data_IF_351544632453
#
_entry.id   IF_351544632453
#
_cell.length_a   1.000
_cell.length_b   1.000
_cell.length_c   1.000
_cell.angle_alpha   90.00
_cell.angle_beta   90.00
_cell.angle_gamma   90.00
#
_symmetry.space_group_name_H-M   'P 1'
#
loop_
_entity.id
_entity.type
_entity.pdbx_description
1 polymer ?
#
# COMPACT_ATOMS: atom_id res chain seq x y z
N UNK A 1 -31.65 114.52 22.68
CA UNK A 1 -32.92 113.58 22.57
C UNK A 1 -32.00 113.28 21.22
N UNK A 2 -32.00 111.50 21.35
CA UNK A 2 -32.35 110.53 21.39
C UNK A 2 -32.84 110.29 19.87
N UNK A 3 -32.21 109.18 19.26
CA UNK A 3 -32.56 107.42 19.80
C UNK A 3 -32.35 106.77 18.86
N UNK A 4 -31.63 106.25 18.96
CA UNK A 4 -31.72 104.60 18.12
C UNK A 4 -31.44 104.06 17.15
N UNK A 5 -30.29 104.03 16.51
CA UNK A 5 -29.79 103.19 15.71
C UNK A 5 -28.70 102.38 14.82
N UNK A 6 -28.61 102.48 16.23
CA UNK A 6 -26.86 101.37 16.50
C UNK A 6 -27.07 100.18 17.03
N UNK A 7 -28.01 99.58 16.28
CA UNK A 7 -28.68 97.89 16.76
C UNK A 7 -28.78 96.55 15.72
N UNK A 8 -28.98 96.91 14.48
CA UNK A 8 -29.39 95.81 13.63
C UNK A 8 -28.20 94.97 13.14
N UNK A 9 -26.81 96.22 12.98
CA UNK A 9 -26.14 95.61 12.02
C UNK A 9 -24.93 94.62 13.30
N UNK A 10 -24.67 94.89 13.93
CA UNK A 10 -24.11 93.93 15.12
C UNK A 10 -24.37 92.69 15.46
N UNK A 11 -26.33 92.50 15.18
CA UNK A 11 -27.21 91.16 15.57
C UNK A 11 -26.82 90.63 14.67
N UNK A 12 -26.51 91.40 13.39
CA UNK A 12 -26.32 89.83 11.82
C UNK A 12 -25.15 89.97 11.93
N UNK A 13 -24.37 90.36 12.18
CA UNK A 13 -23.01 90.03 11.84
C UNK A 13 -22.33 88.71 12.79
N UNK A 14 -22.71 88.35 13.97
CA UNK A 14 -22.61 87.46 15.20
C UNK A 14 -23.48 86.03 14.48
N UNK A 15 -24.42 86.20 13.92
CA UNK A 15 -25.57 85.25 13.48
C UNK A 15 -24.43 84.15 12.10
N UNK A 16 -23.53 84.73 11.42
CA UNK A 16 -22.79 84.38 10.61
C UNK A 16 -21.34 84.01 10.45
N UNK A 17 -21.22 83.53 11.82
CA UNK A 17 -19.68 83.69 12.42
C UNK A 17 -19.87 82.26 13.18
N UNK A 18 -20.24 81.42 13.35
CA UNK A 18 -20.89 80.14 14.08
C UNK A 18 -21.25 78.94 13.15
N UNK A 19 -20.49 78.92 11.90
CA UNK A 19 -20.46 77.71 11.78
C UNK A 19 -19.42 76.74 11.37
N UNK A 20 -18.85 75.60 12.45
CA UNK A 20 -17.66 75.44 12.13
C UNK A 20 -17.98 74.11 11.24
N UNK A 21 -17.51 74.44 10.21
CA UNK A 21 -17.58 73.48 9.06
C UNK A 21 -16.75 72.28 9.62
N UNK A 22 -17.31 70.91 10.21
CA UNK A 22 -16.52 69.99 11.04
C UNK A 22 -16.35 69.12 9.50
N UNK A 23 -14.89 69.21 9.60
CA UNK A 23 -14.31 68.34 8.52
C UNK A 23 -13.76 67.07 9.26
N UNK A 24 -14.60 65.90 8.79
CA UNK A 24 -13.91 64.38 9.36
C UNK A 24 -12.80 63.93 8.50
N UNK A 25 -11.75 63.71 9.09
CA UNK A 25 -10.76 63.12 8.80
C UNK A 25 -10.27 61.67 9.83
N UNK A 26 -11.31 60.87 9.43
CA UNK A 26 -10.91 59.72 9.66
C UNK A 26 -11.85 58.49 8.84
N UNK A 27 -11.09 57.25 9.31
CA UNK A 27 -11.28 56.36 8.28
C UNK A 27 -13.27 55.95 8.81
N UNK A 28 -13.83 56.15 7.41
CA UNK A 28 -15.58 55.52 7.38
C UNK A 28 -15.36 54.28 7.57
N UNK A 29 -16.02 53.80 8.43
CA UNK A 29 -15.80 52.01 8.36
C UNK A 29 -17.50 51.53 7.53
N UNK A 30 -17.06 50.75 6.20
CA UNK A 30 -18.32 49.98 5.80
C UNK A 30 -18.68 49.33 6.64
N UNK A 31 -20.57 49.26 7.18
CA UNK A 31 -21.23 47.97 6.92
C UNK A 31 -22.00 47.95 6.28
N UNK A 32 -22.44 46.78 5.83
CA UNK A 32 -23.30 46.40 4.75
C UNK A 32 -24.55 45.63 4.97
N UNK A 33 -25.85 46.49 5.28
CA UNK A 33 -26.95 45.88 5.72
C UNK A 33 -27.69 46.01 4.56
N UNK A 34 -28.25 44.91 3.92
CA UNK A 34 -29.74 44.72 2.80
C UNK A 34 -28.96 45.24 1.36
N UNK A 35 -27.59 45.11 1.04
CA UNK A 35 -27.15 45.45 -0.37
C UNK A 35 -27.00 46.86 -0.58
N UNK A 36 -27.16 47.38 0.25
CA UNK A 36 -26.58 49.09 0.03
C UNK A 36 -25.50 49.66 0.57
N UNK A 37 -24.86 50.30 0.49
CA UNK A 37 -23.63 50.97 1.27
C UNK A 37 -24.14 52.01 2.42
N UNK A 38 -24.21 51.84 3.28
CA UNK A 38 -25.37 53.17 4.17
C UNK A 38 -23.88 53.53 4.83
N UNK A 39 -23.45 54.46 4.85
CA UNK A 39 -22.40 55.00 5.90
C UNK A 39 -23.00 55.99 7.07
N UNK A 40 -23.25 55.51 8.13
CA UNK A 40 -23.45 56.47 9.63
C UNK A 40 -22.74 57.44 10.18
N UNK A 41 -23.24 58.54 10.23
CA UNK A 41 -22.47 59.51 11.23
C UNK A 41 -22.93 59.67 12.40
N UNK A 42 -22.33 58.74 13.46
CA UNK A 42 -22.59 59.60 14.54
C UNK A 42 -21.63 60.39 15.25
N UNK A 43 -21.99 61.71 15.83
CA UNK A 43 -21.46 63.20 15.72
C UNK A 43 -20.25 62.58 17.30
N UNK A 44 -20.64 61.92 18.34
CA UNK A 44 -19.95 61.60 19.35
C UNK A 44 -19.14 60.01 19.18
N UNK A 45 -19.22 59.28 18.49
CA UNK A 45 -18.59 57.97 18.16
C UNK A 45 -19.11 56.77 18.99
N UNK A 46 -19.94 57.29 20.00
CA UNK A 46 -20.78 55.66 20.49
C UNK A 46 -21.88 55.59 19.62
N UNK A 47 -21.94 54.29 19.53
CA UNK A 47 -23.22 53.42 18.71
C UNK A 47 -23.97 52.85 20.19
N UNK A 48 -25.37 53.15 20.87
CA UNK A 48 -25.91 52.53 21.36
C UNK A 48 -26.62 52.09 20.39
N UNK A 49 -27.37 50.55 20.58
CA UNK A 49 -28.17 49.50 19.77
C UNK A 49 -29.20 49.98 19.49
N UNK A 50 -29.89 51.11 20.30
CA UNK A 50 -31.43 51.38 19.94
C UNK A 50 -31.43 53.16 19.24
N UNK A 51 -30.80 53.22 18.13
CA UNK A 51 -30.82 54.45 17.14
C UNK A 51 -31.33 54.14 16.46
N UNK A 52 -32.56 54.99 15.99
CA UNK A 52 -33.29 54.01 14.85
C UNK A 52 -32.75 54.66 13.33
N UNK A 53 -32.55 53.67 12.46
CA UNK A 53 -31.58 54.20 11.52
C UNK A 53 -32.54 54.77 10.59
N UNK A 54 -33.38 55.42 10.32
CA UNK A 54 -34.05 56.31 9.68
C UNK A 54 -33.53 57.24 10.11
N UNK A 55 -33.57 58.36 11.19
CA UNK A 55 -33.30 59.41 11.47
C UNK A 55 -32.00 60.21 11.92
N UNK A 56 -30.83 59.06 10.87
CA UNK A 56 -29.83 59.50 11.37
C UNK A 56 -29.20 59.22 9.81
N UNK A 57 -29.93 59.49 8.63
CA UNK A 57 -29.59 59.37 7.50
C UNK A 57 -29.49 60.74 6.37
N UNK A 58 -28.37 61.29 6.30
CA UNK A 58 -27.85 61.97 5.78
C UNK A 58 -27.73 61.47 4.56
N UNK A 59 -28.93 62.48 3.39
CA UNK A 59 -29.11 62.05 2.14
C UNK A 59 -27.85 63.33 1.18
N UNK A 60 -26.89 62.23 0.87
CA UNK A 60 -25.96 62.74 0.23
C UNK A 60 -26.62 63.66 -1.34
N UNK A 61 -26.55 64.76 -1.44
CA UNK A 61 -26.99 65.64 -1.89
C UNK A 61 -25.29 65.73 -2.93
N UNK A 62 -25.03 65.15 -4.07
CA UNK A 62 -24.15 65.42 -4.85
C UNK A 62 -24.24 66.79 -5.35
N UNK A 63 -23.36 67.64 -4.79
CA UNK A 63 -23.77 69.61 -5.64
C UNK A 63 -22.45 69.12 -6.37
N UNK A 64 -22.93 68.95 -7.92
CA UNK A 64 -21.61 68.52 -8.88
C UNK A 64 -21.15 70.00 -9.30
N UNK A 65 -20.95 70.77 -8.97
CA UNK A 65 -20.44 72.19 -9.41
C UNK A 65 -19.12 71.90 -10.61
N UNK A 66 -18.88 71.51 -11.26
CA UNK A 66 -17.85 70.94 -12.33
C UNK A 66 -18.95 69.85 -13.05
N UNK A 67 -19.25 70.90 -13.87
CA UNK A 67 -20.15 70.11 -15.88
C UNK A 67 -18.19 69.42 -16.30
N UNK A 68 -18.08 68.06 -15.20
CA UNK A 68 -17.19 67.24 -16.36
C UNK A 68 -17.50 67.67 -17.97
N UNK A 69 -16.61 68.15 -18.63
CA UNK A 69 -16.76 67.38 -20.38
C UNK A 69 -17.42 66.12 -20.51
N UNK A 70 -18.24 65.96 -21.19
CA UNK A 70 -18.42 64.60 -21.84
C UNK A 70 -17.55 63.94 -22.92
N UNK A 71 -16.40 64.29 -22.99
CA UNK A 71 -15.73 64.15 -23.86
C UNK A 71 -13.57 63.16 -23.21
N UNK A 72 -13.82 62.42 -22.01
CA UNK A 72 -12.22 62.24 -21.94
C UNK A 72 -12.77 60.88 -21.12
N UNK A 73 -13.87 60.42 -20.59
CA UNK A 73 -13.50 59.12 -19.44
C UNK A 73 -14.43 58.09 -20.16
N UNK A 74 -15.01 58.10 -21.28
CA UNK A 74 -15.47 57.07 -21.98
C UNK A 74 -14.40 56.07 -22.80
N UNK A 75 -13.04 57.07 -23.20
CA UNK A 75 -11.99 55.99 -23.58
C UNK A 75 -11.12 55.51 -22.11
N UNK A 76 -11.11 55.92 -21.40
CA UNK A 76 -10.57 55.42 -20.33
C UNK A 76 -11.53 54.15 -19.39
N UNK A 77 -12.76 54.44 -19.37
CA UNK A 77 -13.74 53.11 -19.20
C UNK A 77 -14.31 51.89 -20.03
N UNK A 78 -13.62 52.48 -21.26
CA UNK A 78 -13.61 51.49 -22.13
C UNK A 78 -12.33 50.51 -22.19
N UNK A 79 -10.88 50.84 -21.59
CA UNK A 79 -9.83 50.47 -21.80
C UNK A 79 -9.84 49.57 -21.04
N UNK A 80 -10.20 50.07 -19.41
CA UNK A 80 -9.93 49.00 -18.34
C UNK A 80 -11.43 48.00 -18.66
N UNK A 81 -12.34 48.10 -19.43
CA UNK A 81 -13.78 46.91 -19.58
C UNK A 81 -12.60 46.22 -20.65
N UNK A 82 -12.04 46.26 -21.50
CA UNK A 82 -11.18 45.52 -22.45
C UNK A 82 -10.32 44.71 -21.84
N UNK A 83 -9.49 45.45 -21.02
CA UNK A 83 -8.29 44.78 -19.83
C UNK A 83 -9.11 43.62 -18.81
N UNK A 84 -10.39 43.95 -18.65
CA UNK A 84 -10.81 42.83 -17.72
C UNK A 84 -11.60 41.63 -18.36
N UNK A 85 -12.10 42.04 -19.76
CA UNK A 85 -12.44 41.00 -20.55
C UNK A 85 -10.98 40.03 -21.23
N UNK A 86 -9.74 40.37 -21.29
CA UNK A 86 -8.82 39.97 -22.02
C UNK A 86 -8.76 38.93 -20.49
N UNK A 87 -8.65 39.63 -19.54
CA UNK A 87 -7.77 38.57 -17.97
C UNK A 87 -9.24 37.75 -17.90
N UNK A 88 -10.25 38.00 -17.77
CA UNK A 88 -11.26 36.61 -18.11
C UNK A 88 -11.03 35.86 -18.90
N UNK A 89 -10.89 36.05 -20.01
CA UNK A 89 -10.37 35.32 -21.26
C UNK A 89 -9.02 34.39 -20.53
N UNK A 90 -8.15 35.03 -20.14
CA UNK A 90 -6.79 34.52 -19.39
C UNK A 90 -7.04 33.62 -18.37
N UNK A 91 -8.22 34.26 -17.50
CA UNK A 91 -8.28 33.26 -16.45
C UNK A 91 -9.01 31.55 -16.76
N UNK A 92 -9.93 31.72 -17.86
CA UNK A 92 -10.79 30.99 -18.57
C UNK A 92 -9.64 29.68 -19.19
N UNK A 93 -9.08 30.41 -20.37
CA UNK A 93 -7.74 29.59 -20.86
C UNK A 93 -7.28 29.10 -19.86
N UNK A 94 -6.51 29.56 -18.74
CA UNK A 94 -5.58 29.20 -17.61
C UNK A 94 -6.84 27.56 -17.29
N UNK A 95 -8.04 28.04 -16.55
CA UNK A 95 -8.85 26.80 -16.20
C UNK A 95 -8.92 25.63 -16.96
N UNK A 96 -9.13 26.02 -18.42
CA UNK A 96 -9.01 24.41 -19.44
C UNK A 96 -8.02 24.22 -19.69
N UNK A 97 -6.42 24.84 -19.52
CA UNK A 97 -5.78 24.22 -19.30
C UNK A 97 -5.37 23.82 -18.12
N UNK A 98 -5.16 23.94 -17.12
CA UNK A 98 -5.16 23.07 -15.65
C UNK A 98 -6.36 21.67 -15.39
N UNK A 99 -7.95 21.74 -16.02
CA UNK A 99 -8.04 21.06 -16.27
C UNK A 99 -7.30 19.75 -17.82
N UNK A 100 -7.07 19.93 -18.27
CA UNK A 100 -6.23 19.61 -19.89
C UNK A 100 -4.91 18.72 -18.95
N UNK A 101 -3.91 19.45 -18.12
CA UNK A 101 -2.99 19.10 -17.13
C UNK A 101 -3.73 18.16 -16.27
N UNK A 102 -4.52 17.86 -15.17
CA UNK A 102 -5.24 17.23 -14.70
C UNK A 102 -5.54 15.73 -15.10
N UNK A 103 -6.29 16.08 -16.43
CA UNK A 103 -6.72 14.85 -17.10
C UNK A 103 -5.31 14.10 -18.02
N UNK A 104 -4.49 14.90 -17.96
CA UNK A 104 -3.48 14.29 -18.71
C UNK A 104 -2.62 13.51 -17.74
N UNK A 105 -2.63 14.33 -16.25
CA UNK A 105 -1.85 13.38 -14.95
C UNK A 105 -2.81 12.11 -14.80
N UNK A 106 -4.02 12.17 -14.65
CA UNK A 106 -4.82 11.36 -14.10
C UNK A 106 -5.09 9.63 -15.00
N UNK A 107 -4.65 10.20 -16.54
CA UNK A 107 -4.59 9.31 -17.43
C UNK A 107 -2.77 8.49 -16.89
N UNK A 108 -2.53 9.09 -17.02
CA UNK A 108 -0.48 8.73 -16.85
C UNK A 108 -0.74 8.27 -15.21
N UNK A 109 -1.57 8.45 -14.33
CA UNK A 109 -1.57 7.50 -13.15
C UNK A 109 -2.47 6.35 -13.23
N UNK A 110 -3.51 6.32 -14.10
CA UNK A 110 -4.43 5.13 -14.11
C UNK A 110 -3.51 4.04 -15.16
N UNK A 111 -2.57 4.44 -15.20
CA UNK A 111 -1.68 3.17 -15.79
C UNK A 111 -0.36 2.64 -14.99
N UNK A 112 -0.31 3.12 -13.84
CA UNK A 112 0.32 2.77 -12.77
C UNK A 112 -0.51 1.42 -11.61
N UNK A 113 -1.43 1.76 -11.56
CA UNK A 113 -2.63 0.88 -10.70
C UNK A 113 -2.82 -0.33 -11.25
N UNK A 114 -2.88 -0.27 -13.16
CA UNK A 114 -2.61 -0.75 -14.02
C UNK A 114 -1.65 -2.13 -14.08
N UNK A 115 -0.54 -1.72 -14.02
CA UNK A 115 1.16 -2.39 -13.61
C UNK A 115 1.27 -3.02 -12.51
N UNK A 116 0.83 -2.39 -11.44
CA UNK A 116 1.08 -2.86 -9.77
C UNK A 116 0.15 -4.32 -9.76
N UNK A 117 -1.20 -4.38 -10.41
CA UNK A 117 -1.88 -5.16 -10.41
C UNK A 117 -1.40 -6.16 -11.53
N UNK A 118 -0.83 -6.23 -12.40
CA UNK A 118 -0.01 -7.21 -13.35
C UNK A 118 0.89 -7.81 -12.99
N UNK A 119 1.85 -6.92 -12.54
CA UNK A 119 3.10 -7.28 -11.41
C UNK A 119 2.83 -8.44 -10.16
N UNK A 120 1.77 -7.84 -9.26
CA UNK A 120 1.52 -8.14 -8.09
C UNK A 120 0.68 -10.45 -8.69
N UNK A 121 0.05 -9.80 -9.99
CA UNK A 121 -0.75 -11.29 -10.66
C UNK A 121 0.71 -12.31 -10.98
N UNK A 122 1.64 -11.83 -11.54
CA UNK A 122 3.09 -12.36 -12.49
C UNK A 122 4.22 -12.84 -11.02
N UNK A 123 4.38 -12.24 -9.98
CA UNK A 123 4.58 -12.56 -8.29
C UNK A 123 3.50 -13.72 -7.88
N UNK A 124 2.58 -13.72 -7.94
CA UNK A 124 1.86 -14.67 -7.65
C UNK A 124 2.10 -16.14 -8.25
N UNK A 125 1.74 -15.52 -9.70
CA UNK A 125 1.99 -16.97 -10.64
C UNK A 125 3.68 -17.62 -10.57
N UNK A 126 4.44 -16.78 -10.24
CA UNK A 126 5.82 -17.14 -10.12
C UNK A 126 5.87 -17.73 -8.97
N UNK A 127 5.68 -17.47 -7.52
CA UNK A 127 5.22 -18.16 -6.55
C UNK A 127 4.36 -19.41 -6.27
N UNK A 128 3.39 -19.55 -7.10
CA UNK A 128 2.95 -20.71 -7.24
C UNK A 128 3.77 -21.86 -7.89
N UNK A 129 4.31 -20.94 -9.02
CA UNK A 129 5.25 -22.30 -10.01
C UNK A 129 6.54 -22.70 -8.71
N UNK A 130 6.97 -21.74 -8.36
CA UNK A 130 8.10 -22.37 -6.95
C UNK A 130 7.67 -23.26 -6.24
N UNK A 131 6.60 -23.20 -5.89
CA UNK A 131 5.97 -24.13 -4.45
C UNK A 131 5.68 -24.80 -4.97
N UNK A 132 4.95 -25.21 -6.36
CA UNK A 132 4.98 -26.48 -6.98
C UNK A 132 6.23 -27.42 -7.32
N UNK A 133 7.28 -26.98 -8.26
CA UNK A 133 8.83 -27.22 -8.00
C UNK A 133 9.29 -28.26 -6.86
N UNK A 134 9.01 -27.24 -5.69
CA UNK A 134 9.80 -27.26 -4.33
C UNK A 134 8.72 -28.65 -4.05
N UNK A 135 7.37 -28.67 -3.86
CA UNK A 135 6.94 -29.80 -3.50
C UNK A 135 7.47 -31.88 -4.63
N UNK A 136 7.68 -30.99 -5.81
CA UNK A 136 8.21 -31.91 -7.04
C UNK A 136 9.60 -32.40 -6.08
N UNK A 137 10.00 -31.78 -6.01
CA UNK A 137 11.48 -31.78 -5.69
C UNK A 137 11.73 -32.64 -4.46
N UNK A 138 10.96 -32.42 -3.24
CA UNK A 138 10.78 -33.42 -1.95
C UNK A 138 9.94 -34.69 -2.21
N UNK A 139 9.01 -34.83 -3.49
CA UNK A 139 8.68 -36.05 -3.66
C UNK A 139 9.58 -37.27 -4.24
N UNK A 140 10.24 -36.38 -5.22
CA UNK A 140 11.47 -36.93 -5.70
C UNK A 140 13.19 -37.55 -4.99
N UNK A 141 13.17 -36.66 -3.83
CA UNK A 141 14.55 -36.84 -2.62
C UNK A 141 14.12 -38.17 -2.04
N UNK A 142 12.40 -37.91 -1.56
CA UNK A 142 11.99 -38.93 -0.76
C UNK A 142 11.68 -40.38 -1.71
N UNK A 143 11.62 -40.72 -3.39
CA UNK A 143 11.56 -41.21 -4.10
C UNK A 143 12.76 -42.00 -4.14
N UNK A 144 14.15 -41.16 -4.55
CA UNK A 144 15.23 -41.18 -4.52
C UNK A 144 16.06 -42.06 -3.38
N UNK A 145 15.51 -41.63 -2.22
CA UNK A 145 15.91 -42.63 -0.76
C UNK A 145 15.12 -43.81 -1.04
N UNK A 146 14.12 -44.29 -1.11
CA UNK A 146 13.58 -45.28 -1.26
C UNK A 146 13.86 -46.12 -2.20
N UNK A 147 14.17 -45.17 -3.21
CA UNK A 147 15.14 -46.46 -4.75
C UNK A 147 16.57 -46.81 -3.57
N UNK A 148 17.31 -46.09 -3.19
CA UNK A 148 18.72 -46.45 -2.70
C UNK A 148 18.15 -47.64 -1.64
N UNK A 149 16.92 -47.43 -0.63
CA UNK A 149 17.09 -48.21 0.80
C UNK A 149 16.83 -49.82 -0.21
N UNK A 150 15.57 -49.74 -1.50
CA UNK A 150 15.43 -51.09 -1.69
C UNK A 150 16.75 -51.17 -2.89
N UNK A 151 17.35 -50.99 -3.50
CA UNK A 151 18.88 -51.49 -4.35
C UNK A 151 19.63 -52.09 -3.07
N UNK A 152 20.01 -51.44 -2.17
CA UNK A 152 20.58 -51.75 -0.92
C UNK A 152 20.20 -53.13 -0.39
N UNK A 153 18.36 -53.21 -0.17
CA UNK A 153 17.94 -54.64 -0.05
C UNK A 153 18.06 -55.64 -0.94
N UNK A 154 17.78 -55.20 -2.30
CA UNK A 154 18.13 -56.39 -3.24
C UNK A 154 19.43 -56.41 -3.73
N UNK A 155 20.28 -55.76 -3.46
CA UNK A 155 21.91 -56.37 -3.26
C UNK A 155 22.03 -57.51 -1.84
N UNK A 156 21.58 -57.44 -0.98
CA UNK A 156 21.56 -58.01 0.46
C UNK A 156 20.70 -59.31 -0.32
N UNK A 157 19.83 -59.30 -0.55
CA UNK A 157 18.79 -60.53 -1.34
C UNK A 157 19.55 -60.89 -1.90
N UNK A 158 20.24 -60.56 -2.87
CA UNK A 158 21.21 -61.37 -3.93
C UNK A 158 22.52 -61.93 -3.05
N UNK A 159 23.06 -61.33 -2.45
CA UNK A 159 24.02 -62.01 -1.57
C UNK A 159 23.87 -63.23 -1.07
N UNK A 160 22.57 -63.10 -0.37
CA UNK A 160 22.04 -64.60 0.25
C UNK A 160 21.40 -65.39 -0.42
N UNK A 161 20.93 -65.27 -1.16
CA UNK A 161 19.93 -65.82 -2.04
C UNK A 161 21.30 -66.43 -3.21
N UNK A 162 22.57 -65.96 -3.86
CA UNK A 162 23.40 -66.70 -4.43
C UNK A 162 24.88 -67.12 -3.68
N UNK A 163 25.47 -66.66 -2.72
CA UNK A 163 26.41 -66.92 -2.13
C UNK A 163 26.59 -68.05 -0.90
N UNK A 164 25.28 -67.54 0.13
CA UNK A 164 24.79 -68.77 0.83
C UNK A 164 25.02 -69.81 0.70
N UNK A 165 24.04 -70.51 -1.08
CA UNK A 165 23.84 -71.68 -1.45
C UNK A 165 25.20 -72.30 -1.94
N UNK A 166 26.00 -71.56 -2.57
CA UNK A 166 27.51 -71.76 -2.98
C UNK A 166 28.25 -72.08 -1.68
N UNK A 167 28.27 -71.28 -0.88
CA UNK A 167 29.24 -71.60 0.55
C UNK A 167 28.80 -73.03 1.30
N UNK A 168 27.40 -73.39 1.16
CA UNK A 168 26.52 -74.40 1.33
C UNK A 168 27.06 -76.03 0.75
N UNK A 169 27.11 -75.63 -0.60
CA UNK A 169 27.63 -76.50 -1.79
C UNK A 169 28.93 -77.32 -1.58
N UNK A 170 29.99 -75.56 -1.15
CA UNK A 170 31.13 -75.83 -0.93
C UNK A 170 31.68 -76.60 0.61
N UNK A 171 31.18 -76.69 1.50
CA UNK A 171 31.29 -76.77 2.65
C UNK A 171 30.36 -78.65 2.25
N UNK A 172 29.37 -78.75 1.91
CA UNK A 172 29.47 -80.17 1.39
C UNK A 172 30.13 -80.80 0.59
N UNK A 173 31.00 -80.41 -0.42
CA UNK A 173 31.59 -80.98 -1.13
C UNK A 173 33.14 -81.10 -0.34
N UNK A 174 33.07 -80.28 0.40
CA UNK A 174 34.34 -80.36 1.46
C UNK A 174 34.25 -81.74 2.40
N UNK A 175 33.04 -81.58 3.06
CA UNK A 175 32.94 -82.88 3.77
C UNK A 175 32.68 -84.48 2.67
N UNK A 176 32.39 -84.35 1.60
CA UNK A 176 32.60 -85.07 0.51
C UNK A 176 33.76 -85.89 0.42
N UNK A 177 34.61 -84.98 0.31
CA UNK A 177 36.48 -84.92 -0.15
C UNK A 177 36.74 -85.97 1.09
N UNK A 178 36.70 -85.14 2.36
CA UNK A 178 37.44 -85.17 3.37
C UNK A 178 36.88 -87.35 3.86
N UNK A 179 35.33 -86.77 3.65
CA UNK A 179 35.16 -88.31 3.58
C UNK A 179 35.21 -89.79 2.81
N UNK A 180 35.66 -89.31 1.57
CA UNK A 180 36.20 -90.04 0.45
C UNK A 180 37.83 -90.09 0.48
N UNK A 181 38.53 -89.44 1.63
CA UNK A 181 39.57 -89.83 2.12
C UNK A 181 39.81 -90.62 2.95
N UNK A 182 39.18 -90.86 3.39
CA UNK A 182 39.06 -91.35 4.78
C UNK A 182 38.39 -92.45 3.90
N UNK A 183 37.42 -93.07 3.42
CA UNK A 183 37.22 -94.31 2.64
C UNK A 183 38.27 -94.86 1.70
N UNK A 184 39.18 -94.07 1.57
CA UNK A 184 40.79 -94.76 1.03
C UNK A 184 41.60 -95.28 1.64
N UNK A 185 41.71 -94.91 3.04
CA UNK A 185 42.48 -95.69 4.24
C UNK A 185 41.31 -96.80 4.56
N UNK A 186 41.98 -98.39 4.59
CA UNK A 186 41.32 -99.74 4.72
C UNK A 186 41.25 -99.53 6.28
N UNK A 187 42.03 -98.92 7.17
CA UNK A 187 42.31 -98.77 8.60
C UNK A 187 41.05 -98.08 8.91
N UNK A 188 40.94 -96.75 8.44
CA UNK A 188 39.68 -95.70 8.65
C UNK A 188 38.70 -96.15 8.65
N UNK A 189 38.26 -96.77 7.44
CA UNK A 189 37.21 -97.78 6.89
C UNK A 189 36.42 -98.98 7.89
N UNK A 190 37.62 -99.42 8.16
CA UNK A 190 37.45 -100.71 9.32
C UNK A 190 36.97 -99.72 10.58
N UNK A 191 37.52 -99.01 11.02
CA UNK A 191 37.17 -98.23 12.38
C UNK A 191 35.64 -97.59 12.46
N UNK A 192 35.17 -97.10 11.09
CA UNK A 192 34.27 -96.51 10.98
C UNK A 192 33.26 -97.54 11.16
N UNK A 193 33.59 -98.91 10.06
CA UNK A 193 32.42 -100.03 10.40
C UNK A 193 32.52 -100.49 11.99
N UNK A 194 33.39 -100.54 12.26
CA UNK A 194 33.39 -101.23 13.95
C UNK A 194 32.59 -100.19 14.87
N UNK A 195 32.67 -98.85 14.53
CA UNK A 195 31.84 -97.71 15.29
C UNK A 195 30.50 -97.68 14.85
N UNK A 196 29.84 -97.53 13.53
CA UNK A 196 28.75 -97.93 13.30
C UNK A 196 28.21 -99.29 14.07
N UNK A 197 28.69 -100.46 13.99
CA UNK A 197 27.90 -101.32 14.11
C UNK A 197 27.88 -101.48 15.91
N UNK A 198 29.31 -100.94 16.19
CA UNK A 198 29.43 -100.77 17.45
C UNK A 198 28.21 -100.10 18.39
N UNK A 199 27.55 -99.01 18.17
CA UNK A 199 26.78 -98.15 18.16
C UNK A 199 25.29 -99.02 17.92
N UNK A 200 25.16 -99.41 17.08
CA UNK A 200 24.18 -100.28 16.86
C UNK A 200 23.59 -101.51 17.73
N UNK A 201 24.94 -102.47 18.10
CA UNK A 201 24.71 -103.11 18.80
C UNK A 201 25.15 -102.91 20.16
N UNK A 202 25.36 -101.64 20.78
CA UNK A 202 24.98 -101.25 22.08
C UNK A 202 23.40 -100.83 22.07
N UNK A 203 23.07 -100.31 21.10
CA UNK A 203 21.82 -99.81 20.95
C UNK A 203 21.01 -100.77 21.33
N UNK A 204 21.21 -102.59 20.32
CA UNK A 204 20.32 -103.41 20.17
C UNK A 204 20.61 -104.69 21.80
N UNK A 205 21.89 -104.01 22.22
CA UNK A 205 22.38 -104.57 24.09
C UNK A 205 21.60 -103.83 24.72
N UNK A 206 20.91 -102.62 24.86
CA UNK A 206 20.29 -101.81 25.83
C UNK A 206 19.07 -101.92 25.49
N UNK A 207 18.60 -102.53 24.32
CA UNK A 207 17.48 -102.65 24.23
C UNK A 207 16.64 -103.94 24.19
N UNK A 208 17.61 -105.03 24.38
CA UNK A 208 17.85 -106.69 24.43
C UNK A 208 18.08 -107.30 26.20
N UNK A 209 19.16 -106.12 26.32
CA UNK A 209 19.85 -106.68 28.00
C UNK A 209 19.44 -105.88 29.19
N UNK A 210 18.71 -104.38 29.01
CA UNK A 210 18.31 -103.88 29.61
C UNK A 210 16.50 -104.75 30.33
N UNK A 211 16.78 -105.74 31.18
CA UNK A 211 15.81 -106.30 31.86
C UNK A 211 16.63 -106.43 33.39
#
# INVERSE_FOLDING_TARGET
MGSAWTQPLAMVCWQYITNPQRFYTGPLKPEMSNGTFHHFFVPDGDYEDNDDPEQCQMLFKFADRRACGVHHDEDSDSVVREDFIIVKHQIEDAARLLESIGMSISHDLDGEDSYEKFLTGEITQISEAFTSVEKSLLELEVKFKQSQDNDLRGENQLNDYVLKPIYEVKDALRGTTDISLGLRDKHELLSLIVRSQGSRLSRLKADYLNV
#
